data_IF_094506559358
#
_entry.id   IF_094506559358
#
_cell.length_a   1.000
_cell.length_b   1.000
_cell.length_c   1.000
_cell.angle_alpha   90.00
_cell.angle_beta   90.00
_cell.angle_gamma   90.00
#
_symmetry.space_group_name_H-M   'P 1'
#
loop_
_entity.id
_entity.type
_entity.pdbx_description
1 polymer ?
#
# COMPACT_ATOMS: atom_id res chain seq x y z
N UNK A 1 1.55 -7.53 10.44
CA UNK A 1 2.06 -8.12 9.19
C UNK A 1 2.70 -6.76 8.37
N UNK A 2 3.71 -6.76 7.96
CA UNK A 2 4.42 -6.07 7.15
C UNK A 2 4.19 -5.79 5.58
N UNK A 3 3.54 -4.09 4.92
CA UNK A 3 2.95 -3.98 4.07
C UNK A 3 3.55 -2.84 3.03
N UNK A 4 3.49 -3.07 1.59
CA UNK A 4 4.10 -1.87 1.12
C UNK A 4 2.95 -1.78 -0.18
N UNK A 5 2.13 -0.81 -0.46
CA UNK A 5 1.29 -0.70 -1.04
C UNK A 5 1.75 0.25 -1.98
N UNK A 6 1.36 -0.11 -3.33
CA UNK A 6 2.65 0.60 -4.51
C UNK A 6 1.38 1.74 -5.22
N UNK A 7 1.19 2.67 -4.91
CA UNK A 7 0.17 3.82 -5.26
C UNK A 7 0.84 4.88 -6.39
N UNK A 8 1.50 4.51 -7.31
CA UNK A 8 2.35 4.76 -7.97
C UNK A 8 1.80 5.41 -9.61
N UNK A 9 0.21 4.74 -9.71
CA UNK A 9 -0.45 5.67 -11.10
C UNK A 9 -0.83 6.78 -11.18
N UNK A 10 -0.45 7.38 -12.52
CA UNK A 10 -0.99 8.69 -12.57
C UNK A 10 -2.33 9.03 -13.04
N UNK A 11 -3.15 8.04 -12.39
CA UNK A 11 -5.05 8.67 -12.85
C UNK A 11 -5.33 9.47 -14.08
N UNK A 12 -4.65 8.94 -14.87
CA UNK A 12 -4.89 10.24 -16.21
C UNK A 12 -6.04 9.22 -17.00
N UNK A 13 -6.34 8.05 -17.09
CA UNK A 13 -7.59 7.38 -17.52
C UNK A 13 -8.73 8.11 -17.08
N UNK A 14 -9.19 8.29 -15.78
CA UNK A 14 -10.29 8.92 -15.40
C UNK A 14 -10.47 10.37 -15.35
N UNK A 15 -9.70 10.92 -16.35
CA UNK A 15 -9.62 12.24 -16.54
C UNK A 15 -11.25 12.77 -17.39
N UNK A 16 -12.29 13.63 -16.17
CA UNK A 16 -11.21 15.00 -15.67
C UNK A 16 -12.00 14.81 -14.00
N UNK A 17 -12.12 13.37 -13.41
CA UNK A 17 -12.36 12.84 -12.08
C UNK A 17 -10.72 12.83 -11.55
N UNK A 18 -9.77 12.54 -12.25
CA UNK A 18 -8.68 12.31 -11.71
C UNK A 18 -7.38 13.42 -12.40
N UNK A 19 -6.34 13.88 -11.77
CA UNK A 19 -5.16 14.09 -12.68
C UNK A 19 -3.78 13.93 -11.92
N UNK A 20 -2.85 14.30 -12.25
CA UNK A 20 -1.61 13.98 -11.71
C UNK A 20 -1.56 14.63 -10.08
N UNK A 21 -2.01 15.31 -9.53
CA UNK A 21 -2.88 15.68 -8.40
C UNK A 21 -3.63 15.06 -7.67
N UNK A 22 -4.51 14.93 -8.17
CA UNK A 22 -5.67 13.89 -7.70
C UNK A 22 -5.76 12.67 -8.54
N UNK A 23 -5.05 11.65 -8.10
CA UNK A 23 -4.81 10.26 -8.91
C UNK A 23 -6.14 9.59 -8.32
N UNK A 24 -6.94 8.42 -8.98
CA UNK A 24 -7.76 7.73 -8.56
C UNK A 24 -8.47 7.10 -7.05
N UNK A 25 -6.68 6.62 -6.95
CA UNK A 25 -6.94 6.36 -5.64
C UNK A 25 -7.01 7.11 -4.57
N UNK A 26 -7.23 8.47 -4.53
CA UNK A 26 -7.68 9.41 -3.61
C UNK A 26 -8.74 9.87 -3.75
N UNK A 27 -9.74 9.69 -4.94
CA UNK A 27 -11.54 10.06 -5.10
C UNK A 27 -12.19 9.12 -4.14
N UNK A 28 -12.95 9.82 -3.30
CA UNK A 28 -13.89 9.06 -2.20
C UNK A 28 -15.29 8.86 -3.23
N UNK A 29 -15.32 7.66 -3.52
CA UNK A 29 -16.21 6.91 -4.13
C UNK A 29 -16.96 5.90 -3.75
N UNK A 30 -16.12 5.23 -2.33
CA UNK A 30 -16.77 3.88 -1.69
C UNK A 30 -17.42 4.24 -0.72
N UNK A 31 -18.67 3.86 -0.36
CA UNK A 31 -19.13 3.80 0.76
C UNK A 31 -18.19 2.69 1.92
N UNK A 32 -18.12 3.20 3.10
CA UNK A 32 -17.34 2.65 4.39
C UNK A 32 -18.63 2.11 4.97
N UNK A 33 -18.58 1.33 6.43
CA UNK A 33 -19.78 0.71 6.80
C UNK A 33 -20.49 1.90 7.81
N UNK A 34 -19.95 3.07 7.82
CA UNK A 34 -20.54 4.14 8.37
C UNK A 34 -21.65 5.04 7.75
N UNK A 35 -21.50 4.44 6.86
CA UNK A 35 -22.04 5.26 5.59
C UNK A 35 -21.28 6.61 5.00
N UNK A 36 -20.56 6.41 5.66
CA UNK A 36 -19.10 7.56 5.21
C UNK A 36 -18.66 7.32 3.61
N UNK A 37 -18.19 8.50 2.70
CA UNK A 37 -17.52 8.01 1.67
C UNK A 37 -15.80 7.98 2.01
N UNK A 38 -15.46 6.72 1.32
CA UNK A 38 -14.07 6.60 1.76
C UNK A 38 -13.19 6.28 0.01
N UNK A 39 -11.71 6.48 0.43
CA UNK A 39 -10.89 6.37 -1.08
C UNK A 39 -10.65 4.85 -1.07
N UNK A 40 -10.33 4.49 -1.91
CA UNK A 40 -9.62 3.26 -2.45
C UNK A 40 -8.54 2.86 -1.18
N UNK A 41 -7.51 3.94 -1.18
CA UNK A 41 -6.47 3.99 -0.30
C UNK A 41 -6.57 3.87 1.47
N UNK A 42 -7.97 4.70 1.61
CA UNK A 42 -8.49 4.15 3.08
C UNK A 42 -9.20 3.18 3.02
N UNK A 43 -9.95 2.84 2.12
CA UNK A 43 -11.01 1.14 2.10
C UNK A 43 -9.29 0.59 2.25
N UNK A 44 -8.69 0.37 1.68
CA UNK A 44 -7.46 -1.21 1.59
C UNK A 44 -6.84 -0.47 3.16
N UNK A 45 -6.30 0.73 3.57
CA UNK A 45 -5.72 0.74 4.95
C UNK A 45 -6.49 0.11 6.18
N UNK A 46 -8.04 0.32 5.81
CA UNK A 46 -9.34 0.13 6.40
C UNK A 46 -9.37 -1.39 6.68
N UNK A 47 -9.11 -2.41 5.50
CA UNK A 47 -9.14 -3.88 5.68
C UNK A 47 -7.74 -4.43 6.37
N UNK A 48 -7.07 -3.86 5.89
CA UNK A 48 -5.65 -3.90 6.07
C UNK A 48 -5.83 -4.10 8.11
N UNK A 49 -6.12 -2.57 8.63
CA UNK A 49 -5.77 -2.57 10.11
C UNK A 49 -7.48 -3.73 10.44
N UNK A 50 -8.09 -3.89 9.76
CA UNK A 50 -9.01 -4.96 10.52
C UNK A 50 -8.58 -6.35 10.58
N UNK A 51 -7.50 -6.41 9.77
CA UNK A 51 -6.97 -8.03 9.76
C UNK A 51 -6.10 -8.11 10.65
N UNK A 52 -5.15 -6.79 10.82
CA UNK A 52 -4.10 -6.71 11.68
C UNK A 52 -3.90 -5.78 12.24
N UNK A 53 -3.90 -5.24 13.34
CA UNK A 53 -3.95 -3.94 13.85
C UNK A 53 -3.27 -3.62 14.06
N UNK A 54 -1.97 -4.03 14.29
CA UNK A 54 -0.72 -3.90 14.23
C UNK A 54 0.12 -3.70 13.03
N UNK A 55 -0.64 -3.77 11.75
CA UNK A 55 0.52 -3.92 10.35
C UNK A 55 1.40 -2.74 10.12
N UNK A 56 2.17 -2.63 9.85
CA UNK A 56 3.27 -1.78 9.44
C UNK A 56 2.84 -1.77 7.77
N UNK A 57 2.21 -0.77 7.89
CA UNK A 57 1.97 -0.07 6.38
C UNK A 57 3.16 0.96 5.67
N UNK A 58 3.10 0.53 4.54
CA UNK A 58 4.03 1.80 3.84
C UNK A 58 3.60 1.68 2.29
N UNK A 59 3.40 3.37 2.37
CA UNK A 59 2.88 3.56 1.03
C UNK A 59 4.30 4.09 -0.36
N UNK A 60 4.32 3.37 -0.78
CA UNK A 60 5.02 3.54 -2.52
C UNK A 60 4.60 4.58 -3.13
N UNK A 61 4.92 6.02 -3.05
CA UNK A 61 4.39 6.72 -4.00
C UNK A 61 5.06 8.05 -4.41
N UNK A 62 4.56 9.21 -5.15
CA UNK A 62 5.67 10.31 -5.76
C UNK A 62 5.25 11.21 -4.84
N UNK A 63 6.16 12.41 -4.48
CA UNK A 63 6.35 13.17 -4.09
C UNK A 63 4.53 14.46 -3.85
N UNK A 64 3.96 14.19 -4.69
CA UNK A 64 3.02 14.97 -5.59
C UNK A 64 1.82 14.40 -4.78
N UNK A 65 2.02 13.07 -3.99
CA UNK A 65 0.78 12.55 -3.36
C UNK A 65 0.96 12.13 -1.82
N UNK A 66 1.72 12.20 -1.33
CA UNK A 66 2.81 12.25 0.41
C UNK A 66 1.41 13.61 0.85
N UNK A 67 0.97 14.81 0.18
CA UNK A 67 -0.26 15.68 0.98
C UNK A 67 -1.32 14.82 1.22
N UNK A 68 -1.97 14.28 -0.17
CA UNK A 68 -3.03 13.56 0.12
C UNK A 68 -3.10 12.12 1.32
N UNK A 69 -2.19 11.31 1.14
CA UNK A 69 -2.14 10.65 1.66
C UNK A 69 -2.02 10.67 3.45
N UNK A 70 -1.29 11.66 4.10
CA UNK A 70 -1.06 12.33 5.05
C UNK A 70 -2.91 12.90 5.71
N UNK A 71 -3.38 13.31 4.53
CA UNK A 71 -4.54 13.77 4.60
C UNK A 71 -6.03 12.83 5.47
N UNK A 72 -5.45 11.54 4.57
CA UNK A 72 -6.75 10.76 4.09
C UNK A 72 -6.11 9.22 5.18
N UNK A 73 -5.03 9.21 5.47
CA UNK A 73 -4.49 7.91 6.13
C UNK A 73 -3.63 8.44 7.70
N UNK A 74 -3.57 9.92 7.58
CA UNK A 74 -2.68 10.75 8.92
C UNK A 74 -1.20 10.17 9.01
N UNK A 75 -0.62 10.48 10.28
CA UNK A 75 1.20 10.71 10.09
C UNK A 75 1.26 9.47 10.11
N UNK A 76 0.66 8.16 10.35
CA UNK A 76 1.57 6.82 11.20
C UNK A 76 1.81 5.93 10.13
N UNK A 77 1.53 6.39 8.97
CA UNK A 77 1.22 5.81 7.42
C UNK A 77 3.15 5.88 6.88
N UNK A 78 3.55 4.88 7.05
CA UNK A 78 5.04 5.18 6.35
C UNK A 78 5.18 5.53 5.18
N UNK A 79 6.06 6.28 4.59
CA UNK A 79 6.00 6.76 3.09
C UNK A 79 7.37 6.29 2.38
N UNK A 80 7.39 6.10 1.27
CA UNK A 80 8.57 6.00 0.52
C UNK A 80 8.24 6.74 -0.58
N UNK A 81 8.98 7.68 -0.97
CA UNK A 81 9.06 8.54 -2.16
C UNK A 81 9.76 8.38 -3.03
N UNK A 82 8.86 7.87 -4.11
CA UNK A 82 10.15 7.89 -6.05
C UNK A 82 10.36 9.35 -6.21
N UNK A 83 11.67 9.54 -6.36
CA UNK A 83 11.89 10.60 -6.91
C UNK A 83 11.69 10.87 -8.53
N UNK A 84 11.53 9.86 -9.22
CA UNK A 84 10.87 10.02 -10.17
C UNK A 84 9.76 8.13 -10.47
N UNK A 85 9.05 8.74 -11.30
CA UNK A 85 8.37 6.80 -11.58
C UNK A 85 9.47 6.44 -12.70
N UNK A 86 9.71 5.17 -12.10
CA UNK A 86 10.43 4.15 -12.90
C UNK A 86 10.25 2.72 -12.90
N UNK A 87 8.61 2.34 -12.91
CA UNK A 87 7.39 1.34 -12.98
C UNK A 87 8.09 0.20 -11.47
N UNK A 88 7.49 -0.58 -11.42
CA UNK A 88 6.83 -1.22 -10.08
C UNK A 88 8.37 -1.61 -9.63
N UNK A 89 9.28 -2.35 -10.08
CA UNK A 89 10.18 -2.73 -9.79
C UNK A 89 11.37 -1.88 -8.63
N UNK A 90 11.45 -0.68 -9.56
CA UNK A 90 12.51 0.42 -8.65
C UNK A 90 11.38 1.21 -7.45
N UNK A 91 10.14 1.25 -7.40
CA UNK A 91 9.37 1.27 -6.49
C UNK A 91 9.47 0.48 -5.10
N UNK A 92 9.83 -0.85 -5.59
CA UNK A 92 9.88 -1.92 -4.64
C UNK A 92 10.85 -2.53 -4.21
N UNK A 93 12.15 -2.36 -4.68
CA UNK A 93 13.31 -2.10 -4.12
C UNK A 93 14.11 -0.51 -3.47
N UNK A 94 13.08 0.63 -3.81
CA UNK A 94 13.43 1.78 -2.57
C UNK A 94 12.26 1.19 -1.78
N UNK A 95 11.38 0.88 -1.60
CA UNK A 95 10.19 0.46 -0.75
C UNK A 95 11.03 -0.09 0.51
N UNK A 96 11.95 -1.27 0.26
CA UNK A 96 12.76 -2.40 0.70
C UNK A 96 13.75 -1.29 1.77
N UNK A 97 14.43 -0.59 0.66
CA UNK A 97 15.50 -0.17 1.08
C UNK A 97 15.10 1.01 2.51
N UNK A 98 13.98 1.92 2.17
CA UNK A 98 12.66 3.10 2.89
C UNK A 98 13.05 1.84 4.38
N UNK A 99 12.57 0.68 4.80
CA UNK A 99 12.04 -0.66 5.68
C UNK A 99 13.80 -0.58 6.26
N UNK A 100 14.33 -1.11 5.62
CA UNK A 100 15.34 -1.53 6.20
C UNK A 100 16.54 -0.12 7.03
N UNK A 101 16.73 1.00 6.14
CA UNK A 101 17.73 1.85 6.44
C UNK A 101 16.72 3.18 7.30
N UNK A 102 16.00 3.15 7.05
CA UNK A 102 15.01 4.19 7.73
C UNK A 102 14.23 3.52 9.15
N UNK A 103 13.23 2.55 8.53
CA UNK A 103 12.26 1.87 9.39
C UNK A 103 12.94 0.62 10.51
N UNK A 104 14.82 0.69 10.60
CA UNK A 104 14.87 -0.44 10.70
C UNK A 104 14.53 -1.81 10.97
N UNK A 105 13.82 -2.68 9.67
CA UNK A 105 13.58 -4.00 9.31
C UNK A 105 14.99 -5.05 9.27
N UNK A 106 14.65 -5.87 9.90
CA UNK A 106 15.91 -7.05 9.45
C UNK A 106 15.60 -7.49 7.94
N UNK A 107 16.86 -7.73 7.85
CA UNK A 107 16.52 -8.41 6.21
C UNK A 107 15.55 -10.05 6.27
N UNK A 108 15.63 -10.58 7.18
CA UNK A 108 14.44 -11.70 7.20
C UNK A 108 13.43 -11.11 7.41
N UNK A 109 13.22 -10.42 7.68
CA UNK A 109 11.49 -9.72 7.90
C UNK A 109 10.38 -9.57 6.73
N UNK A 110 9.66 -10.74 6.23
CA UNK A 110 9.11 -10.79 5.36
C UNK A 110 8.28 -9.71 5.05
N UNK A 111 8.10 -9.07 4.12
CA UNK A 111 7.26 -8.04 3.66
C UNK A 111 6.31 -8.35 2.37
N UNK A 112 5.27 -7.96 2.10
CA UNK A 112 3.70 -8.06 1.74
C UNK A 112 4.13 -7.50 0.89
N UNK A 113 3.90 -7.36 -0.77
CA UNK A 113 3.65 -5.86 -2.09
C UNK A 113 2.98 -5.90 -2.48
N UNK A 114 1.78 -5.42 -2.63
CA UNK A 114 0.35 -4.83 -3.45
C UNK A 114 0.27 -4.45 -4.16
N UNK A 115 -0.48 -3.89 -5.14
CA UNK A 115 -1.30 -2.47 -5.41
C UNK A 115 -2.14 -1.73 -4.71
N UNK A 116 -2.62 -0.69 -4.72
CA UNK A 116 -3.34 -0.16 -3.72
C UNK A 116 -4.77 0.13 -4.77
N UNK A 117 -4.90 -0.50 -5.90
CA UNK A 117 -5.73 -0.18 -7.06
C UNK A 117 -7.05 -0.99 -6.95
N UNK A 118 -6.71 -2.52 -6.94
CA UNK A 118 -7.55 -3.51 -7.26
C UNK A 118 -9.11 -3.26 -5.92
N UNK A 119 -10.25 -3.29 -6.53
CA UNK A 119 -11.37 -3.87 -5.84
C UNK A 119 -11.19 -5.29 -4.97
N UNK A 120 -10.87 -5.65 -4.43
CA UNK A 120 -10.67 -6.75 -3.75
C UNK A 120 -11.59 -6.39 -1.95
N UNK A 121 -12.27 -8.15 -1.19
CA UNK A 121 -13.03 -8.13 -0.10
C UNK A 121 -12.18 -8.74 0.97
N UNK A 122 -12.30 -8.51 1.91
CA UNK A 122 -11.37 -8.47 3.09
C UNK A 122 -10.60 -9.59 3.04
N UNK A 123 -10.84 -10.99 2.99
CA UNK A 123 -10.59 -12.18 2.82
C UNK A 123 -9.20 -12.11 1.97
N UNK A 124 -8.96 -11.37 0.93
CA UNK A 124 -8.15 -11.39 0.13
C UNK A 124 -6.58 -10.82 1.06
N UNK A 125 -6.98 -9.74 1.98
CA UNK A 125 -6.07 -9.44 3.05
C UNK A 125 -5.91 -10.51 3.88
N UNK A 126 -6.57 -10.93 4.38
CA UNK A 126 -6.06 -12.46 4.78
C UNK A 126 -5.89 -13.63 4.49
N UNK A 127 -5.31 -13.81 3.36
CA UNK A 127 -4.75 -14.81 2.34
C UNK A 127 -3.29 -14.18 2.66
N UNK A 128 -3.28 -12.94 2.00
CA UNK A 128 -1.90 -12.07 2.36
C UNK A 128 -1.25 -12.13 3.80
N UNK A 129 -1.81 -11.72 4.79
CA UNK A 129 -1.18 -11.92 6.30
C UNK A 129 -0.99 -13.63 6.49
N UNK A 130 -1.46 -14.38 6.33
CA UNK A 130 -1.52 -15.71 5.85
C UNK A 130 0.08 -16.44 5.23
N UNK A 131 -0.10 -15.72 4.23
CA UNK A 131 1.24 -15.53 3.31
C UNK A 131 2.71 -15.12 3.76
N UNK A 132 2.16 -14.03 4.42
CA UNK A 132 3.42 -13.20 5.04
C UNK A 132 3.80 -14.24 6.52
N UNK A 133 2.87 -15.06 7.61
CA UNK A 133 3.29 -15.69 8.46
C UNK A 133 4.03 -17.10 7.90
N UNK A 134 3.65 -17.68 6.79
CA UNK A 134 4.17 -18.45 6.44
C UNK A 134 5.65 -18.36 5.92
N UNK A 135 5.51 -17.20 5.22
CA UNK A 135 6.78 -17.01 4.41
C UNK A 135 8.08 -16.31 5.31
N UNK A 136 7.92 -16.25 6.87
CA UNK A 136 8.66 -15.87 8.27
C UNK A 136 8.88 -17.51 8.59
N UNK A 137 8.08 -18.16 8.40
CA UNK A 137 8.09 -19.81 9.16
C UNK A 137 8.93 -20.42 8.14
N UNK A 138 8.51 -19.94 6.94
CA UNK A 138 10.12 -21.12 5.45
C UNK A 138 11.09 -20.91 5.41
N UNK A 139 11.67 -19.61 5.63
CA UNK A 139 12.60 -18.86 5.31
C UNK A 139 12.67 -18.88 4.16
N UNK A 140 11.85 -19.20 3.04
CA UNK A 140 11.89 -19.12 2.05
C UNK A 140 11.76 -16.92 1.08
N UNK A 141 12.85 -16.72 0.46
CA UNK A 141 13.13 -15.54 -0.01
C UNK A 141 12.48 -15.15 -1.10
N UNK A 142 11.12 -15.55 -1.72
CA UNK A 142 10.34 -15.13 -2.23
C UNK A 142 9.06 -16.21 -2.16
N UNK A 143 7.74 -15.70 -2.05
CA UNK A 143 6.38 -16.21 -2.20
C UNK A 143 5.16 -15.21 -3.14
N UNK A 144 5.41 -15.79 -4.60
CA UNK A 144 4.40 -14.83 -5.32
C UNK A 144 3.13 -15.58 -5.07
N UNK A 145 2.30 -14.75 -4.41
CA UNK A 145 0.84 -14.81 -5.11
C UNK A 145 0.52 -14.94 -6.43
N UNK A 146 0.06 -16.30 -7.25
CA UNK A 146 -0.44 -15.93 -8.01
C UNK A 146 -1.53 -15.72 -9.17
N UNK A 147 -1.79 -14.97 -9.59
CA UNK A 147 -3.12 -14.55 -10.26
C UNK A 147 -4.17 -15.77 -10.52
#
# INVERSE_FOLDING_TARGET
>A
MNIVLLSGGSGQRLWPLSNDIRSKQFIKIFHAANGELESMVQRVYRQIRTIDQNATVTIATSKSQVSAIHNQLGEDVGISVEPCRRDTFPAIALAAAYLKDVKGFSEDEPVVVCPVDPYVEIDYFDALNDLGSRAAASRSKSCINGY
#
